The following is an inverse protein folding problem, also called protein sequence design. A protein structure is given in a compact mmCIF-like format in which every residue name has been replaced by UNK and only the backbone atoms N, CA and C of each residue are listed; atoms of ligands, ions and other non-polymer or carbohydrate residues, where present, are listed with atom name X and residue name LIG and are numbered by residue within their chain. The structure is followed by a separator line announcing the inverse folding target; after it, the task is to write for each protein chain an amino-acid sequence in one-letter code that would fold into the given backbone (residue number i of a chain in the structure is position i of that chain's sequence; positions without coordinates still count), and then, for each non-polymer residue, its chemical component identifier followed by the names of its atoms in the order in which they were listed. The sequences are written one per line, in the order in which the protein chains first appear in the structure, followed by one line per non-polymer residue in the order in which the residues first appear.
data_IF_300445563143
#
_entry.id   IF_300445563143
#
_cell.length_a   1.000
_cell.length_b   1.000
_cell.length_c   1.000
_cell.angle_alpha   90.00
_cell.angle_beta   90.00
_cell.angle_gamma   90.00
#
_symmetry.space_group_name_H-M   'P 1'
#
loop_
_entity.id
_entity.type
_entity.pdbx_description
1 polymer ?
#
# COMPACT_ATOMS: atom_id res chain seq x y z
N UNK A 1 6.94 0.91 16.11
CA UNK A 1 7.50 1.74 15.33
C UNK A 1 5.78 1.42 14.29
N UNK A 2 5.40 2.36 13.38
CA UNK A 2 4.76 2.82 13.09
C UNK A 2 5.05 3.46 11.44
N UNK A 3 3.72 2.47 10.64
CA UNK A 3 3.99 2.88 9.16
C UNK A 3 3.67 4.47 8.92
N UNK A 4 4.40 4.78 7.73
CA UNK A 4 3.34 6.22 7.39
C UNK A 4 1.87 5.75 6.78
N UNK A 5 1.49 6.96 6.21
CA UNK A 5 0.01 7.16 5.77
C UNK A 5 0.83 7.95 4.37
N UNK A 6 -0.11 8.16 3.11
CA UNK A 6 -0.67 8.62 1.93
C UNK A 6 -2.00 8.52 1.52
N UNK A 7 -2.05 9.49 1.11
CA UNK A 7 -3.27 9.26 -0.03
C UNK A 7 -3.30 9.72 -1.21
N UNK A 8 -3.19 9.12 -2.42
CA UNK A 8 -2.93 9.33 -3.77
C UNK A 8 -4.38 9.19 -4.26
N UNK A 9 -5.33 10.02 -4.89
CA UNK A 9 -6.09 9.61 -5.35
C UNK A 9 -7.25 9.25 -4.76
N UNK A 10 -7.26 9.05 -3.85
CA UNK A 10 -8.17 8.23 -2.98
C UNK A 10 -8.15 7.24 -2.77
N UNK A 11 -6.92 6.81 -3.33
CA UNK A 11 -6.31 5.35 -2.67
C UNK A 11 -5.12 5.35 -1.43
N UNK A 12 -5.63 4.67 -0.32
CA UNK A 12 -4.49 4.68 0.95
C UNK A 12 -4.03 3.99 0.79
N UNK A 13 -2.33 3.64 0.97
CA UNK A 13 -1.43 3.71 1.21
C UNK A 13 -0.72 3.47 2.53
N UNK A 14 -0.57 2.88 3.34
CA UNK A 14 0.66 3.00 4.40
C UNK A 14 1.86 2.57 4.10
N UNK A 15 2.80 3.18 4.49
CA UNK A 15 4.40 2.87 3.44
C UNK A 15 5.72 3.17 4.97
N UNK A 16 6.38 2.47 4.58
CA UNK A 16 7.92 2.66 4.85
C UNK A 16 8.91 2.49 3.84
N UNK A 17 9.68 3.55 3.97
CA UNK A 17 10.75 3.47 3.01
C UNK A 17 12.21 2.82 3.66
N UNK A 18 12.76 2.58 2.82
CA UNK A 18 14.43 2.06 2.68
C UNK A 18 15.37 2.85 2.83
N UNK A 19 15.88 3.46 3.87
CA UNK A 19 17.68 4.11 3.75
C UNK A 19 17.85 3.82 2.12
N UNK A 20 18.69 4.79 1.28
CA UNK A 20 19.00 4.85 -0.35
C UNK A 20 18.33 3.77 -1.00
N UNK A 21 17.60 3.12 -1.10
CA UNK A 21 17.05 1.88 -1.85
C UNK A 21 16.21 2.60 -2.84
N UNK A 22 16.13 2.47 -4.05
CA UNK A 22 15.50 2.11 -4.86
C UNK A 22 14.64 1.54 -5.88
N UNK A 23 14.39 0.30 -5.02
CA UNK A 23 13.72 -0.86 -5.13
C UNK A 23 12.23 -0.34 -4.55
N UNK A 24 11.29 -0.57 -4.83
CA UNK A 24 9.69 -0.33 -4.83
C UNK A 24 9.15 -1.96 -4.69
N UNK A 25 8.27 -2.15 -3.29
CA UNK A 25 7.48 -3.34 -3.20
C UNK A 25 5.82 -2.91 -2.75
N UNK A 26 4.93 -3.20 -3.82
CA UNK A 26 3.62 -2.91 -3.62
C UNK A 26 2.96 -4.31 -2.91
N UNK A 27 2.32 -4.24 -1.90
CA UNK A 27 1.03 -5.03 -1.26
C UNK A 27 0.26 -5.04 -1.20
N UNK A 28 -0.28 -5.75 -2.08
CA UNK A 28 -1.90 -5.69 -2.04
C UNK A 28 -2.81 -7.14 -1.41
N UNK A 29 -3.40 -6.56 -0.31
CA UNK A 29 -3.70 -7.65 0.94
C UNK A 29 -5.26 -8.48 0.22
N UNK A 30 -5.73 -9.55 0.46
CA UNK A 30 -6.34 -10.72 0.05
C UNK A 30 -7.45 -10.09 0.58
N UNK A 31 -8.40 -10.39 0.86
CA UNK A 31 -9.82 -10.37 1.43
C UNK A 31 -9.76 -11.80 2.67
N UNK A 32 -10.12 -11.65 4.11
CA UNK A 32 -10.70 -10.36 4.59
C UNK A 32 -9.39 -9.20 5.62
N UNK A 33 -8.25 -9.30 4.80
CA UNK A 33 -7.09 -8.88 5.48
C UNK A 33 -6.89 -7.91 5.30
N UNK A 34 -7.70 -6.65 5.95
CA UNK A 34 -7.44 -4.74 6.18
C UNK A 34 -7.40 -4.80 8.09
N UNK A 35 -6.31 -4.53 8.65
CA UNK A 35 -6.20 -3.64 8.87
C UNK A 35 -4.19 -3.77 8.75
N UNK A 36 -3.71 -2.40 9.56
CA UNK A 36 -2.17 -2.14 9.05
C UNK A 36 -1.41 -3.32 9.39
N UNK A 37 -0.54 -3.33 8.26
CA UNK A 37 0.79 -4.21 8.29
C UNK A 37 2.13 -3.85 8.68
N UNK A 38 2.30 -3.42 9.46
CA UNK A 38 3.40 -2.42 9.95
C UNK A 38 4.68 -3.65 10.23
N UNK A 39 4.47 -4.54 10.77
CA UNK A 39 5.29 -5.81 11.10
C UNK A 39 5.97 -6.22 9.92
N UNK A 40 5.36 -6.60 8.84
CA UNK A 40 5.85 -6.55 7.33
C UNK A 40 6.45 -5.53 6.29
N UNK A 41 5.89 -4.15 6.94
CA UNK A 41 6.48 -3.47 6.01
C UNK A 41 7.81 -2.83 6.63
N UNK A 42 8.21 -2.63 7.88
CA UNK A 42 9.34 -2.60 8.04
C UNK A 42 10.45 -3.80 8.14
N UNK A 43 9.79 -5.32 8.02
CA UNK A 43 10.52 -6.20 7.52
C UNK A 43 10.95 -6.40 6.08
N UNK A 44 10.13 -6.09 5.22
CA UNK A 44 10.50 -5.55 3.81
C UNK A 44 11.61 -4.65 3.74
N UNK A 45 11.26 -3.19 4.49
CA UNK A 45 12.05 -1.63 4.64
C UNK A 45 13.33 -2.36 4.61
N UNK A 46 13.52 -3.37 5.95
CA UNK A 46 14.85 -3.40 6.76
C UNK A 46 15.67 -4.55 5.10
N UNK A 47 14.70 -5.59 4.49
CA UNK A 47 15.47 -5.76 3.53
C UNK A 47 15.60 -5.30 2.24
N UNK A 48 15.87 -3.55 2.12
CA UNK A 48 16.26 -3.18 1.27
C UNK A 48 15.10 -2.72 0.02
N UNK A 49 13.97 -2.67 0.17
CA UNK A 49 12.75 -2.22 -0.20
C UNK A 49 12.21 -1.19 0.37
N UNK A 50 11.78 0.10 -0.58
CA UNK A 50 10.36 0.93 -0.26
C UNK A 50 9.49 0.28 -0.41
N UNK A 51 8.10 0.07 0.61
CA UNK A 51 7.53 -0.85 0.92
C UNK A 51 5.77 0.06 1.13
N UNK A 52 5.05 -0.11 0.29
CA UNK A 52 3.65 0.00 0.26
C UNK A 52 2.82 -1.11 0.31
N UNK A 53 2.23 -0.50 1.29
CA UNK A 53 0.73 -1.47 1.18
C UNK A 53 -0.88 -0.84 0.61
N UNK A 54 -0.90 -1.13 -0.19
CA UNK A 54 -1.91 -0.83 -1.08
C UNK A 54 -3.30 -0.92 -0.69
N UNK A 55 -4.01 -0.34 -0.58
CA UNK A 55 -5.44 -0.23 -0.05
C UNK A 55 -6.33 -0.15 -1.05
N UNK A 56 -6.90 -0.82 -2.50
CA UNK A 56 -7.10 -0.90 -3.33
C UNK A 56 -8.63 -0.15 -3.02
N UNK A 57 -8.83 0.75 -4.35
CA UNK A 57 -10.40 1.69 -4.32
C UNK A 57 -11.50 1.00 -4.05
N UNK A 58 -12.52 1.37 -2.89
CA UNK A 58 -13.45 0.88 -2.80
C UNK A 58 -13.12 -0.35 -1.33
N UNK A 59 -12.08 -0.18 -1.18
CA UNK A 59 -11.58 -1.51 -0.06
C UNK A 59 -11.01 -0.53 1.65
N UNK A 60 -11.66 -0.78 2.37
CA UNK A 60 -11.38 -0.10 3.49
C UNK A 60 -11.43 1.43 3.65
N UNK A 61 -10.60 2.48 4.02
CA UNK A 61 -9.75 3.23 3.75
C UNK A 61 -10.27 4.25 2.34
N UNK A 62 -10.06 3.88 1.76
CA UNK A 62 -9.81 3.63 -0.05
C UNK A 62 -11.50 4.31 -0.59
N UNK A 63 -11.41 5.50 -0.82
CA UNK A 63 -12.82 5.93 -1.56
C UNK A 63 -13.28 5.29 -2.71
N UNK A 64 -14.55 5.39 -3.23
CA UNK A 64 -14.92 4.87 -4.63
C UNK A 64 -15.09 3.55 -4.37
N UNK A 65 -15.74 2.85 -5.47
CA UNK A 65 -16.53 1.22 -5.19
C UNK A 65 -14.93 -0.01 -5.90
N UNK A 66 -15.28 -1.00 -5.23
CA UNK A 66 -14.19 -1.80 -5.51
C UNK A 66 -14.95 -2.39 -7.29
N UNK A 67 -14.00 -2.72 -7.96
CA UNK A 67 -14.18 -3.22 -9.49
C UNK A 67 -14.76 -2.21 -10.30
N UNK A 68 -15.05 -1.58 -10.16
CA UNK A 68 -15.48 -0.17 -11.18
C UNK A 68 -14.52 0.08 -12.17
N UNK A 69 -13.75 -0.21 -11.83
CA UNK A 69 -12.17 -0.19 -12.72
C UNK A 69 -11.39 -1.62 -12.39
N UNK A 70 -10.69 -1.64 -13.42
CA UNK A 70 -9.92 -2.72 -13.78
C UNK A 70 -8.76 -2.19 -12.56
N UNK A 71 -8.06 -3.36 -11.68
CA UNK A 71 -7.26 -2.88 -10.30
C UNK A 71 -5.79 -2.78 -10.48
N UNK A 72 -5.72 -2.69 -12.14
CA UNK A 72 -4.10 -2.58 -12.82
C UNK A 72 -4.07 -1.02 -13.28
N UNK A 73 -5.68 0.13 -12.80
CA UNK A 73 -5.45 1.43 -12.86
C UNK A 73 -5.66 2.23 -11.75
N UNK A 74 -5.77 1.44 -10.61
CA UNK A 74 -5.18 1.28 -9.95
C UNK A 74 -3.69 1.85 -9.30
N UNK A 75 -3.00 0.80 -9.84
CA UNK A 75 -1.62 0.48 -9.76
C UNK A 75 -1.40 1.47 -10.80
N UNK A 76 -1.92 2.42 -11.60
CA UNK A 76 -0.80 3.73 -12.40
C UNK A 76 -1.19 4.95 -11.99
N UNK A 77 -2.33 4.98 -10.71
CA UNK A 77 -2.35 5.66 -9.75
C UNK A 77 -1.37 6.08 -8.55
N UNK A 78 -0.95 4.98 -8.55
CA UNK A 78 -0.22 4.93 -6.93
C UNK A 78 1.42 5.25 -7.26
#
# INVERSE_FOLDING_TARGET
MYSNRTNINGIICDFVLAPRSKKVLLLFPGMPGYPRQDRLLFFIAKNGYNAFLVKQRGVYESSGELFTISPIKDIEEV
#
